data_IF_541181514475
#
_entry.id   IF_541181514475
#
_cell.length_a   1.000
_cell.length_b   1.000
_cell.length_c   1.000
_cell.angle_alpha   90.00
_cell.angle_beta   90.00
_cell.angle_gamma   90.00
#
_symmetry.space_group_name_H-M   'P 1'
#
loop_
_entity.id
_entity.type
_entity.pdbx_description
1 polymer ?
#
# COMPACT_ATOMS: atom_id res chain seq x y z
N UNK A 1 -18.36 0.03 9.20
CA UNK A 1 -18.23 -1.15 10.38
C UNK A 1 -18.06 0.03 12.04
N UNK A 2 -18.96 -0.95 12.64
CA UNK A 2 -18.67 -0.22 14.52
C UNK A 2 -17.48 -0.55 14.92
N UNK A 3 -16.82 0.17 15.93
CA UNK A 3 -15.98 -0.55 16.76
C UNK A 3 -16.18 -1.57 17.84
N UNK A 4 -17.17 -1.66 17.45
CA UNK A 4 -18.17 -2.96 19.12
C UNK A 4 -17.58 -4.13 18.83
N UNK A 5 -16.92 -4.86 19.43
CA UNK A 5 -16.62 -6.16 18.86
C UNK A 5 -17.81 -7.26 18.74
N UNK A 6 -18.51 -7.39 19.61
CA UNK A 6 -19.86 -7.98 19.50
C UNK A 6 -20.89 -7.92 18.56
N UNK A 7 -21.25 -6.19 18.51
CA UNK A 7 -21.78 -6.11 16.98
C UNK A 7 -21.54 -5.86 15.91
N UNK A 8 -20.52 -5.91 15.70
CA UNK A 8 -19.15 -6.33 14.25
C UNK A 8 -19.55 -7.72 14.29
N UNK A 9 -19.26 -8.77 15.13
CA UNK A 9 -19.53 -10.29 14.83
C UNK A 9 -20.71 -10.20 14.69
N UNK A 10 -22.51 -9.50 14.70
CA UNK A 10 -23.69 -10.03 14.26
C UNK A 10 -23.36 -9.49 13.04
N UNK A 11 -23.05 -8.08 12.28
CA UNK A 11 -23.01 -7.83 11.62
C UNK A 11 -22.27 -8.60 10.00
N UNK A 12 -21.03 -9.40 10.67
CA UNK A 12 -20.47 -10.47 10.04
C UNK A 12 -21.29 -11.32 9.41
N UNK A 13 -21.62 -12.19 10.87
CA UNK A 13 -22.44 -13.09 10.29
C UNK A 13 -23.83 -12.85 9.61
N UNK A 14 -24.16 -11.74 9.83
CA UNK A 14 -25.65 -11.00 9.05
C UNK A 14 -25.42 -11.04 7.13
N UNK A 15 -24.31 -10.44 7.08
CA UNK A 15 -23.73 -10.16 5.66
C UNK A 15 -23.03 -11.41 5.16
N UNK A 16 -22.67 -12.48 5.97
CA UNK A 16 -22.47 -13.75 5.23
C UNK A 16 -23.29 -14.73 5.20
N UNK A 17 -24.31 -14.68 6.09
CA UNK A 17 -25.51 -15.70 6.24
C UNK A 17 -26.72 -15.41 5.00
N UNK A 18 -26.65 -13.91 4.52
CA UNK A 18 -27.64 -13.00 3.49
C UNK A 18 -26.81 -13.37 2.12
N UNK A 19 -25.57 -12.94 2.04
CA UNK A 19 -24.20 -12.91 0.92
C UNK A 19 -24.44 -11.74 0.03
N UNK A 20 -25.11 -10.51 1.61
CA UNK A 20 -24.99 -9.33 1.49
C UNK A 20 -23.12 -8.69 1.01
N UNK A 21 -23.46 -7.92 0.21
CA UNK A 21 -21.74 -7.21 -0.31
C UNK A 21 -22.05 -5.43 0.05
N UNK A 22 -21.52 -4.84 0.96
CA UNK A 22 -21.85 -4.07 1.47
C UNK A 22 -21.29 -3.11 0.41
N UNK A 23 -21.82 -1.88 0.43
CA UNK A 23 -21.16 -0.43 -0.17
C UNK A 23 -19.61 0.14 -0.37
N UNK A 24 -19.00 0.19 -0.66
CA UNK A 24 -17.70 0.79 -0.63
C UNK A 24 -17.93 2.56 -0.52
N UNK A 25 -17.07 2.56 0.83
CA UNK A 25 -17.23 4.45 0.81
C UNK A 25 -16.59 4.95 -0.14
N UNK A 26 -15.25 4.12 -1.30
CA UNK A 26 -15.01 5.32 -2.17
C UNK A 26 -14.71 3.94 -3.14
N UNK A 27 -15.40 4.37 -4.46
CA UNK A 27 -15.44 3.66 -5.52
C UNK A 27 -14.45 3.81 -6.83
N UNK A 28 -13.69 5.27 -6.52
CA UNK A 28 -12.88 5.18 -7.96
C UNK A 28 -11.50 5.29 -8.04
N UNK A 29 -11.10 4.50 -7.68
CA UNK A 29 -9.32 4.05 -7.44
C UNK A 29 -9.08 3.67 -8.67
N UNK A 30 -8.29 4.11 -9.49
CA UNK A 30 -7.65 3.73 -11.16
C UNK A 30 -6.84 2.76 -10.53
N UNK A 31 -6.99 1.66 -11.01
CA UNK A 31 -6.03 0.47 -10.56
C UNK A 31 -5.29 0.06 -12.41
N UNK A 32 -5.34 0.72 -12.99
CA UNK A 32 -5.08 0.00 -14.94
C UNK A 32 -3.79 0.18 -14.51
N UNK A 33 -2.73 0.99 -14.25
CA UNK A 33 -1.47 1.44 -13.75
C UNK A 33 -0.81 0.11 -13.24
N UNK A 34 -1.61 -0.80 -12.35
CA UNK A 34 -1.15 -1.49 -11.94
C UNK A 34 -1.17 -2.87 -12.40
N UNK A 35 -0.10 -4.27 -12.20
CA UNK A 35 -0.09 -5.41 -12.86
C UNK A 35 0.16 -6.43 -11.82
N UNK A 36 0.24 -5.80 -9.85
CA UNK A 36 0.19 -6.23 -8.84
C UNK A 36 -0.79 -5.92 -8.35
N UNK A 37 -1.69 -6.59 -7.16
CA UNK A 37 -2.60 -5.40 -6.44
C UNK A 37 -2.63 -7.05 -5.32
N UNK A 38 -2.29 -5.99 -4.22
CA UNK A 38 -1.84 -6.74 -2.87
C UNK A 38 -3.55 -6.14 -1.83
N UNK A 39 -3.96 -7.25 -1.50
CA UNK A 39 -5.40 -7.55 -1.42
C UNK A 39 -4.97 -7.98 1.29
N UNK A 40 -4.88 -6.94 1.35
CA UNK A 40 -5.07 -7.17 2.93
C UNK A 40 -6.20 -6.95 3.75
N UNK A 41 -6.45 -7.91 4.34
CA UNK A 41 -7.98 -7.74 5.23
C UNK A 41 -7.60 -9.20 6.89
N UNK A 42 -8.40 -8.24 7.59
CA UNK A 42 -8.44 -9.59 8.71
C UNK A 42 -9.67 -10.57 8.63
N UNK A 43 -9.24 -11.87 8.87
CA UNK A 43 -9.80 -13.16 8.92
C UNK A 43 -11.03 -13.19 9.97
N UNK A 44 -12.05 -13.00 8.96
CA UNK A 44 -13.57 -12.91 9.76
C UNK A 44 -14.05 -14.48 9.64
N UNK A 45 -14.48 -14.58 10.73
CA UNK A 45 -15.31 -16.12 10.48
C UNK A 45 -14.73 -17.42 9.54
N UNK A 46 -13.51 -17.16 9.80
CA UNK A 46 -12.26 -18.14 8.97
C UNK A 46 -12.43 -17.61 7.19
N UNK A 47 -12.62 -16.71 6.86
CA UNK A 47 -12.75 -16.47 5.46
C UNK A 47 -12.66 -14.63 5.32
N UNK A 48 -12.81 -14.07 4.13
CA UNK A 48 -12.49 -12.80 3.51
C UNK A 48 -13.78 -12.01 4.57
N UNK A 49 -13.65 -10.22 5.35
CA UNK A 49 -15.24 -9.92 4.74
C UNK A 49 -15.61 -9.44 4.39
N UNK A 50 -17.08 -9.03 4.16
CA UNK A 50 -18.29 -8.40 2.56
C UNK A 50 -17.53 -8.03 1.86
N UNK A 51 -17.11 -6.67 2.64
CA UNK A 51 -16.44 -5.45 2.39
C UNK A 51 -15.13 -6.26 1.21
N UNK A 52 -14.49 -7.22 1.53
CA UNK A 52 -13.28 -7.57 0.42
C UNK A 52 -13.87 -8.02 -0.87
N UNK A 53 -15.07 -8.91 -0.90
CA UNK A 53 -15.96 -9.38 -1.70
C UNK A 53 -16.48 -8.43 -2.91
N UNK A 54 -16.47 -6.98 -1.98
CA UNK A 54 -17.80 -6.17 -2.75
C UNK A 54 -15.93 -5.37 -3.46
N UNK A 55 -15.24 -4.79 -2.77
CA UNK A 55 -13.99 -4.48 -4.04
C UNK A 55 -13.53 -5.73 -5.15
N UNK A 56 -13.56 -6.75 -4.52
CA UNK A 56 -13.19 -7.95 -5.93
C UNK A 56 -14.36 -8.13 -7.27
N UNK A 57 -15.50 -7.59 -6.37
CA UNK A 57 -16.74 -7.43 -7.71
C UNK A 57 -16.57 -6.14 -8.43
N UNK A 58 -16.01 -4.93 -7.74
CA UNK A 58 -16.15 -3.18 -8.03
C UNK A 58 -15.40 -3.45 -9.37
N UNK A 59 -14.19 -4.02 -8.84
CA UNK A 59 -12.72 -4.20 -9.80
C UNK A 59 -12.49 -4.94 -10.74
N UNK A 60 -11.89 -4.65 -12.00
CA UNK A 60 -11.78 -5.87 -12.73
C UNK A 60 -10.61 -5.71 -12.35
N UNK A 61 -10.03 -6.89 -12.07
CA UNK A 61 -8.58 -7.67 -11.98
C UNK A 61 -8.05 -8.70 -12.74
N UNK A 62 -8.60 -9.24 -13.87
CA UNK A 62 -8.76 -9.55 -15.23
C UNK A 62 -7.10 -8.92 -15.70
N UNK A 63 -6.23 -10.51 -15.56
CA UNK A 63 -4.61 -10.33 -15.81
C UNK A 63 -3.68 -10.15 -15.11
N UNK A 64 -4.34 -9.50 -13.75
CA UNK A 64 -3.34 -9.01 -12.83
C UNK A 64 -2.88 -10.28 -12.10
N UNK A 65 -1.77 -9.81 -11.02
CA UNK A 65 -1.68 -10.56 -9.92
C UNK A 65 -2.18 -9.95 -8.68
N UNK A 66 -2.80 -11.16 -8.22
CA UNK A 66 -3.46 -10.90 -6.64
C UNK A 66 -2.67 -11.34 -5.49
N UNK A 67 -2.50 -10.70 -4.73
CA UNK A 67 -1.72 -11.32 -3.99
C UNK A 67 -2.07 -11.15 -2.73
N UNK A 68 -3.06 -11.77 -1.81
CA UNK A 68 -3.83 -11.95 -0.47
C UNK A 68 -2.42 -11.75 1.05
N UNK A 69 -2.97 -10.87 1.41
CA UNK A 69 -2.31 -10.92 2.90
C UNK A 69 -3.46 -10.79 3.94
N UNK A 70 -3.23 -11.56 5.32
CA UNK A 70 -4.15 -11.19 6.39
C UNK A 70 -3.47 -11.56 7.79
N UNK A 71 -4.54 -10.81 8.85
CA UNK A 71 -4.18 -10.97 10.48
C UNK A 71 -5.20 -12.07 10.37
N UNK A 72 -4.85 -13.14 11.30
CA UNK A 72 -6.12 -13.77 12.23
C UNK A 72 -5.46 -13.66 13.68
N UNK A 73 -7.02 -14.52 14.45
CA UNK A 73 -6.40 -14.67 15.77
C UNK A 73 -6.47 -16.53 16.09
N UNK A 74 -5.06 -17.07 15.51
CA UNK A 74 -4.68 -18.05 15.77
C UNK A 74 -5.45 -18.84 15.15
N UNK A 75 -6.35 -18.83 14.19
CA UNK A 75 -6.76 -19.72 13.09
C UNK A 75 -6.08 -19.87 11.46
N UNK A 76 -5.38 -18.82 11.46
CA UNK A 76 -4.78 -19.33 9.83
C UNK A 76 -5.74 -17.97 9.10
N UNK A 77 -4.97 -17.94 7.83
CA UNK A 77 -5.83 -17.40 6.70
C UNK A 77 -7.73 -18.45 6.64
N UNK A 78 -7.72 -19.72 7.27
CA UNK A 78 -8.87 -20.27 6.92
C UNK A 78 -9.01 -20.33 5.64
N UNK A 79 -10.39 -20.13 4.60
CA UNK A 79 -10.48 -20.49 3.44
C UNK A 79 -10.05 -19.14 2.58
N UNK A 80 -9.71 -17.69 3.26
CA UNK A 80 -10.02 -16.42 2.48
C UNK A 80 -8.84 -16.37 1.04
N UNK A 81 -7.91 -17.33 0.76
CA UNK A 81 -7.52 -17.21 -0.51
C UNK A 81 -7.71 -17.91 -1.66
N UNK A 82 -8.43 -18.83 -1.34
CA UNK A 82 -9.20 -19.72 -2.24
C UNK A 82 -10.58 -18.71 -2.46
N UNK A 83 -11.26 -17.85 -1.86
CA UNK A 83 -12.11 -17.61 -1.44
C UNK A 83 -11.88 -15.96 -2.47
N UNK A 84 -11.19 -15.16 -2.21
CA UNK A 84 -9.96 -14.36 -3.51
C UNK A 84 -9.75 -15.00 -4.46
N UNK A 85 -9.53 -16.21 -4.89
CA UNK A 85 -8.61 -16.75 -5.94
C UNK A 85 -10.13 -16.40 -6.79
N UNK A 86 -10.78 -17.23 -6.36
CA UNK A 86 -12.26 -17.47 -6.72
C UNK A 86 -13.03 -15.96 -7.51
N UNK A 87 -13.20 -14.69 -6.34
CA UNK A 87 -13.72 -13.24 -6.32
C UNK A 87 -12.72 -12.88 -7.60
N UNK A 88 -11.76 -12.76 -7.85
CA UNK A 88 -11.15 -11.92 -8.51
C UNK A 88 -11.28 -12.03 -9.85
N UNK A 89 -10.96 -13.29 -10.46
CA UNK A 89 -11.28 -13.93 -11.50
C UNK A 89 -9.64 -13.59 -12.05
N UNK A 90 -8.67 -12.78 -11.25
CA UNK A 90 -7.06 -12.79 -11.61
C UNK A 90 -6.50 -14.09 -11.21
N UNK A 91 -5.07 -13.90 -11.99
CA UNK A 91 -3.75 -14.83 -11.86
C UNK A 91 -3.77 -14.55 -10.00
N UNK A 92 -3.68 -15.12 -9.33
CA UNK A 92 -3.76 -15.15 -7.75
C UNK A 92 -2.34 -15.96 -7.10
N UNK A 93 -1.75 -15.79 -6.68
CA UNK A 93 -0.43 -15.86 -6.15
C UNK A 93 -1.27 -16.86 -4.82
N UNK A 94 -1.17 -17.72 -4.61
CA UNK A 94 -1.62 -18.62 -3.29
C UNK A 94 -0.27 -18.21 -2.45
N UNK A 95 0.60 -18.26 -2.43
CA UNK A 95 1.81 -17.51 -1.84
C UNK A 95 1.49 -16.30 -0.76
N UNK A 96 0.19 -16.54 -0.22
CA UNK A 96 -0.51 -15.26 0.62
C UNK A 96 0.51 -15.33 2.09
N UNK A 97 0.42 -14.41 2.80
CA UNK A 97 0.98 -14.72 3.85
C UNK A 97 -0.31 -13.55 5.69
N UNK A 98 -0.40 -15.04 6.45
CA UNK A 98 -0.92 -14.86 6.99
C UNK A 98 -0.49 -14.90 8.87
N UNK A 99 -0.74 -13.59 9.29
CA UNK A 99 0.29 -13.30 10.80
C UNK A 99 -0.87 -13.36 11.96
N UNK A 100 -0.19 -14.16 12.66
CA UNK A 100 -1.52 -13.88 14.03
C UNK A 100 -1.29 -12.99 14.59
N UNK A 101 -2.40 -12.01 15.44
CA UNK A 101 -2.41 -10.67 15.24
C UNK A 101 -1.55 -10.55 16.83
N UNK A 102 -1.19 -10.79 17.56
CA UNK A 102 -0.38 -11.01 18.75
C UNK A 102 1.47 -10.63 18.06
N UNK A 103 1.74 -11.32 16.98
CA UNK A 103 2.86 -11.45 16.42
C UNK A 103 2.76 -9.91 15.18
N UNK A 104 1.81 -9.40 14.82
CA UNK A 104 2.13 -8.03 14.20
C UNK A 104 2.94 -7.26 14.33
N UNK A 105 2.95 -6.72 15.35
CA UNK A 105 4.36 -5.57 16.20
C UNK A 105 5.70 -6.35 15.06
N UNK A 106 5.79 -7.10 15.24
CA UNK A 106 7.39 -7.46 15.10
C UNK A 106 7.15 -8.54 13.77
N UNK A 107 6.46 -8.07 13.14
CA UNK A 107 6.28 -8.95 11.42
C UNK A 107 7.28 -8.77 10.98
N UNK A 108 7.93 -7.55 11.09
CA UNK A 108 8.93 -7.29 9.85
C UNK A 108 9.92 -8.17 9.06
N UNK A 109 10.49 -8.73 9.68
CA UNK A 109 11.24 -9.56 9.32
C UNK A 109 10.75 -10.89 8.58
N UNK A 110 9.46 -11.48 8.68
CA UNK A 110 8.72 -12.26 8.68
C UNK A 110 8.02 -12.34 7.16
N UNK A 111 7.38 -10.25 6.73
CA UNK A 111 7.16 -10.08 5.98
C UNK A 111 8.30 -9.66 4.72
N UNK A 112 9.66 -9.23 5.22
CA UNK A 112 10.25 -8.86 4.15
C UNK A 112 10.89 -10.26 3.45
N UNK A 113 10.77 -11.56 4.24
CA UNK A 113 11.44 -12.62 3.75
C UNK A 113 9.79 -13.45 2.91
N UNK A 114 9.04 -13.31 2.70
CA UNK A 114 7.46 -13.56 2.22
C UNK A 114 7.66 -12.95 1.22
N UNK A 115 7.90 -11.60 1.30
CA UNK A 115 7.55 -10.62 -0.07
C UNK A 115 9.55 -10.98 -1.22
N UNK A 116 10.14 -11.30 -0.35
CA UNK A 116 11.46 -12.06 -1.18
C UNK A 116 10.91 -13.58 -2.01
N UNK A 117 10.30 -14.52 -1.41
CA UNK A 117 10.44 -15.64 -1.52
C UNK A 117 8.95 -15.98 -3.05
N UNK A 118 8.03 -14.61 -2.71
CA UNK A 118 7.30 -14.53 -4.11
C UNK A 118 7.84 -13.44 -4.70
N UNK A 119 8.74 -13.48 -4.97
CA UNK A 119 9.88 -12.77 -6.36
C UNK A 119 9.15 -11.04 -6.22
N UNK A 120 9.11 -10.67 -4.87
CA UNK A 120 9.04 -9.08 -4.63
C UNK A 120 9.87 -8.46 -3.62
N UNK A 121 10.97 -8.71 -4.08
CA UNK A 121 12.10 -8.72 -4.07
C UNK A 121 11.62 -6.38 -3.55
N UNK A 122 12.09 -6.64 -2.55
CA UNK A 122 12.89 -5.23 -2.30
C UNK A 122 13.50 -4.87 -3.46
N UNK A 123 12.97 -3.78 -4.27
CA UNK A 123 13.60 -2.82 -5.82
C UNK A 123 14.65 -2.45 -4.86
N UNK A 124 16.22 -2.97 -5.17
CA UNK A 124 17.46 -2.83 -4.26
C UNK A 124 17.30 -1.98 -3.33
N UNK A 125 17.60 -1.77 -2.46
CA UNK A 125 17.91 -0.69 -1.58
C UNK A 125 18.08 0.55 -2.55
N UNK A 126 17.23 1.03 -2.76
CA UNK A 126 17.97 2.19 -3.91
C UNK A 126 19.14 3.03 -3.60
N UNK A 127 20.37 2.59 -3.28
CA UNK A 127 21.42 2.80 -2.47
C UNK A 127 21.15 4.89 -2.78
N UNK A 128 21.55 5.66 -1.93
CA UNK A 128 21.21 6.87 -1.81
C UNK A 128 21.72 7.75 -0.75
N UNK A 129 22.23 8.76 -1.42
CA UNK A 129 22.90 9.92 -0.06
C UNK A 129 21.72 10.08 0.82
N UNK A 130 22.07 10.21 2.28
CA UNK A 130 21.11 10.03 2.84
C UNK A 130 21.21 12.18 3.56
N UNK A 131 19.91 12.50 3.46
CA UNK A 131 19.68 13.74 3.72
C UNK A 131 18.85 14.37 4.54
N UNK A 132 18.92 15.26 5.18
CA UNK A 132 18.12 16.16 6.05
C UNK A 132 17.58 16.94 5.77
N UNK A 133 16.36 16.99 6.01
CA UNK A 133 15.38 18.08 5.44
C UNK A 133 14.60 19.10 6.77
N UNK A 134 15.17 19.95 6.77
CA UNK A 134 14.86 21.02 7.91
C UNK A 134 13.77 21.84 7.19
N UNK A 135 12.38 22.39 8.24
CA UNK A 135 11.18 22.80 8.42
C UNK A 135 10.93 23.56 9.51
N UNK A 136 11.69 24.51 9.72
CA UNK A 136 11.35 25.55 11.29
C UNK A 136 12.56 25.14 12.07
N UNK A 137 11.63 23.92 13.03
CA UNK A 137 12.28 23.19 14.34
C UNK A 137 12.44 21.84 14.10
N UNK A 138 11.14 21.50 13.19
CA UNK A 138 11.23 20.13 12.77
C UNK A 138 12.60 19.65 11.25
N UNK A 139 13.08 18.71 11.96
CA UNK A 139 13.87 17.76 11.27
C UNK A 139 13.28 16.28 10.49
N UNK A 140 13.76 15.75 9.51
CA UNK A 140 13.24 14.65 9.03
C UNK A 140 14.51 14.09 8.45
N UNK A 141 14.88 12.70 8.22
CA UNK A 141 15.93 12.14 7.56
C UNK A 141 15.36 11.50 6.16
N UNK A 142 16.17 11.44 5.18
CA UNK A 142 15.44 11.22 3.94
C UNK A 142 16.63 10.60 3.41
N UNK A 143 16.01 10.21 2.07
CA UNK A 143 17.23 9.62 1.00
C UNK A 143 16.99 10.16 -0.13
N UNK A 144 18.10 10.56 -1.02
CA UNK A 144 18.26 10.99 -2.40
C UNK A 144 18.79 9.68 -2.90
N UNK A 145 18.30 9.46 -3.87
CA UNK A 145 18.65 8.44 -4.46
C UNK A 145 19.26 8.33 -5.54
N UNK A 146 20.03 7.63 -5.93
CA UNK A 146 21.30 7.41 -6.65
C UNK A 146 21.23 7.57 -8.17
N UNK A 147 20.78 8.26 -8.51
CA UNK A 147 20.14 9.01 -9.51
C UNK A 147 21.11 10.00 -10.54
N UNK A 148 20.77 10.48 -11.72
CA UNK A 148 21.86 11.99 -12.80
C UNK A 148 20.83 12.58 -12.29
N UNK A 149 19.80 13.07 -11.95
CA UNK A 149 19.37 14.39 -11.44
C UNK A 149 19.53 14.10 -9.83
N UNK A 150 19.92 13.26 -9.15
CA UNK A 150 19.97 13.46 -7.59
C UNK A 150 21.40 13.70 -7.72
N UNK A 151 22.43 13.16 -8.51
CA UNK A 151 24.02 13.77 -8.50
C UNK A 151 24.16 14.92 -8.88
N UNK A 152 23.21 15.54 -10.04
CA UNK A 152 23.46 16.99 -9.79
C UNK A 152 22.37 17.90 -9.20
N UNK A 153 21.46 17.37 -8.16
CA UNK A 153 21.00 18.32 -6.91
C UNK A 153 21.64 18.36 -5.80
N UNK A 154 22.51 17.15 -6.07
CA UNK A 154 23.21 17.25 -5.06
C UNK A 154 24.33 18.43 -4.78
N UNK A 155 24.98 18.78 -6.22
CA UNK A 155 26.03 20.10 -6.69
C UNK A 155 25.36 21.47 -5.71
N UNK A 156 23.96 21.72 -5.59
CA UNK A 156 23.43 22.56 -4.83
C UNK A 156 23.29 22.74 -3.54
N UNK A 157 23.75 21.50 -2.58
CA UNK A 157 23.64 21.72 -1.62
C UNK A 157 24.66 21.95 -0.57
N UNK A 158 24.33 22.89 0.67
CA UNK A 158 22.78 23.05 1.35
C UNK A 158 22.33 23.29 0.63
N UNK A 159 20.64 23.02 -0.17
CA UNK A 159 19.69 23.76 -0.31
C UNK A 159 18.60 24.21 0.37
N UNK A 160 18.49 25.59 0.45
CA UNK A 160 17.33 26.31 1.14
C UNK A 160 16.19 26.73 0.03
N UNK A 161 15.42 26.49 -0.07
CA UNK A 161 13.95 26.75 -0.43
C UNK A 161 12.88 27.43 0.65
N UNK A 162 12.70 28.69 0.24
CA UNK A 162 11.45 29.50 0.66
C UNK A 162 10.13 29.05 0.09
N UNK A 163 9.19 28.29 0.83
CA UNK A 163 8.49 27.81 0.54
C UNK A 163 6.57 28.62 1.15
N UNK A 164 5.86 28.77 -0.04
CA UNK A 164 4.66 29.75 0.00
C UNK A 164 3.72 28.35 0.48
N UNK A 165 2.58 28.81 1.42
CA UNK A 165 1.34 27.94 1.45
C UNK A 165 0.54 27.93 1.17
N UNK A 166 -0.47 27.02 0.06
CA UNK A 166 -1.85 27.46 -0.71
C UNK A 166 -2.72 26.82 0.55
N UNK A 167 -3.54 27.34 0.66
CA UNK A 167 -5.03 26.80 1.21
C UNK A 167 -5.11 25.95 2.39
N UNK A 168 -3.59 25.80 3.22
CA UNK A 168 -3.51 25.18 4.16
C UNK A 168 -3.28 24.03 4.01
N UNK A 169 -3.10 23.32 3.05
CA UNK A 169 -2.92 22.08 2.79
C UNK A 169 -1.63 21.64 1.84
N UNK A 170 -1.36 22.78 1.11
CA UNK A 170 0.18 22.44 0.18
C UNK A 170 0.72 23.69 0.38
N UNK A 171 2.23 23.50 0.25
CA UNK A 171 3.11 24.39 0.51
C UNK A 171 4.12 24.29 -0.90
N UNK A 172 4.12 25.39 -1.40
CA UNK A 172 5.53 24.83 -2.99
C UNK A 172 6.58 26.14 -2.40
N UNK A 173 7.49 25.93 -3.26
CA UNK A 173 8.92 26.69 -3.55
C UNK A 173 9.42 26.41 -4.99
N UNK A 174 10.06 27.97 -5.22
CA UNK A 174 10.92 27.29 -6.95
C UNK A 174 11.89 27.36 -6.15
N UNK A 175 13.01 26.92 -6.94
CA UNK A 175 14.69 26.54 -6.81
C UNK A 175 15.24 27.58 -7.92
N UNK A 176 16.55 28.05 -8.00
CA UNK A 176 16.81 29.25 -9.14
C UNK A 176 17.51 28.17 -9.89
N UNK A 177 17.43 26.92 -9.89
CA UNK A 177 18.34 25.92 -11.62
C UNK A 177 17.51 25.39 -11.79
N UNK A 178 17.53 25.11 -13.03
CA UNK A 178 16.86 23.55 -13.91
C UNK A 178 18.13 22.33 -14.01
N UNK A 179 17.41 21.14 -13.70
CA UNK A 179 18.17 20.47 -13.85
C UNK A 179 18.41 20.27 -15.05
N UNK A 180 19.43 19.52 -15.73
CA UNK A 180 19.65 18.95 -17.13
C UNK A 180 19.00 17.80 -17.41
N UNK A 181 18.95 16.82 -16.08
CA UNK A 181 18.76 15.57 -16.57
C UNK A 181 17.28 14.97 -15.37
N UNK A 182 16.56 14.98 -16.45
CA UNK A 182 14.67 15.20 -15.83
C UNK A 182 14.74 13.68 -15.78
N UNK A 183 15.00 12.82 -16.43
CA UNK A 183 15.04 11.29 -16.26
C UNK A 183 15.34 10.53 -15.12
N UNK A 184 13.73 9.70 -14.28
CA UNK A 184 14.11 9.36 -12.96
C UNK A 184 13.16 10.33 -12.06
N UNK A 185 12.45 11.47 -12.12
CA UNK A 185 12.01 11.93 -11.41
C UNK A 185 10.02 10.92 -12.06
N UNK A 186 9.40 10.71 -10.86
CA UNK A 186 8.33 10.04 -11.39
C UNK A 186 7.43 11.25 -11.92
N UNK A 187 6.91 10.89 -13.14
CA UNK A 187 6.10 11.66 -14.23
C UNK A 187 4.46 12.05 -13.42
N UNK A 188 4.39 11.82 -11.94
CA UNK A 188 3.06 11.74 -11.59
C UNK A 188 2.42 13.08 -10.91
N UNK A 189 2.33 13.79 -11.52
CA UNK A 189 1.48 15.14 -11.00
C UNK A 189 0.13 15.30 -12.56
N UNK A 190 -0.20 14.60 -13.08
CA UNK A 190 -1.62 15.35 -13.62
C UNK A 190 -2.40 15.85 -13.03
N UNK A 191 -2.71 16.81 -13.06
CA UNK A 191 -3.74 17.47 -12.23
C UNK A 191 -5.75 16.88 -12.84
#
# INVERSE_FOLDING_TARGET
>A
YTADFDELGDVNHDEMSSNYLPELKESNLDISAYDTVFIGYPVWATDVPQAVLSFLKEYDLSGKTVIPFCTHDGYGAGNSYQTIAEASHAAVSLEGIAIEAKDVPNAQDTVSSWLADIGISKSEVQTGTPIKITVGEVSLDGVLYDTELAEEIKTYFPLTISMVGYGGREYYGGVEFYPEHLEGGQKNFEN
#
